data_IF_615701767298
#
_entry.id   IF_615701767298
#
_cell.length_a   1.000
_cell.length_b   1.000
_cell.length_c   1.000
_cell.angle_alpha   90.00
_cell.angle_beta   90.00
_cell.angle_gamma   90.00
#
_symmetry.space_group_name_H-M   'P 1'
#
loop_
_entity.id
_entity.type
_entity.pdbx_description
1 polymer ?
#
# COMPACT_ATOMS: atom_id res chain seq x y z
N UNK A 1 3.24 -5.30 -63.37
CA UNK A 1 4.69 -4.57 -62.85
C UNK A 1 3.74 -3.90 -61.53
N UNK A 2 4.90 -4.07 -60.52
CA UNK A 2 4.44 -4.53 -59.17
C UNK A 2 5.74 -3.53 -58.50
N UNK A 3 4.52 -2.44 -57.20
CA UNK A 3 5.86 -1.46 -56.92
C UNK A 3 6.86 -1.95 -56.01
N UNK A 4 8.12 -1.73 -55.66
CA UNK A 4 8.93 -1.64 -54.92
C UNK A 4 8.76 -1.29 -53.52
N UNK A 5 8.61 -2.38 -52.33
CA UNK A 5 8.25 -2.39 -51.12
C UNK A 5 9.08 -1.00 -50.66
N UNK A 6 8.36 -0.04 -50.20
CA UNK A 6 9.13 1.04 -49.73
C UNK A 6 9.91 0.83 -48.28
N UNK A 7 10.82 -0.63 -48.26
CA UNK A 7 11.05 -0.89 -46.81
C UNK A 7 12.38 -0.47 -45.85
N UNK A 8 13.56 -0.05 -46.91
CA UNK A 8 14.49 0.85 -46.02
C UNK A 8 14.22 2.05 -46.12
N UNK A 9 13.70 2.95 -46.47
CA UNK A 9 13.03 4.15 -46.20
C UNK A 9 11.91 4.36 -44.84
N UNK A 10 11.76 3.19 -44.47
CA UNK A 10 10.50 3.35 -43.19
C UNK A 10 11.65 3.14 -41.73
N UNK A 11 12.79 1.81 -42.55
CA UNK A 11 13.54 1.60 -41.64
C UNK A 11 14.44 3.02 -41.35
N UNK A 12 14.62 3.42 -42.27
CA UNK A 12 16.01 5.12 -41.89
C UNK A 12 15.19 5.97 -41.06
N UNK A 13 13.80 5.77 -41.46
CA UNK A 13 12.84 7.28 -40.49
C UNK A 13 12.71 6.25 -39.21
N UNK A 14 12.53 5.11 -39.06
CA UNK A 14 12.48 4.69 -37.18
C UNK A 14 13.87 4.77 -36.42
N UNK A 15 15.05 4.75 -37.36
CA UNK A 15 16.36 4.89 -36.61
C UNK A 15 16.26 6.51 -35.92
N UNK A 16 16.07 7.21 -37.04
CA UNK A 16 16.19 8.59 -36.71
C UNK A 16 15.41 9.02 -35.58
N UNK A 17 13.97 8.39 -36.23
CA UNK A 17 13.35 8.99 -34.27
C UNK A 17 13.68 8.66 -33.11
N UNK A 18 13.94 6.84 -33.15
CA UNK A 18 15.17 6.50 -32.17
C UNK A 18 16.27 7.10 -31.60
N UNK A 19 17.02 7.88 -31.96
CA UNK A 19 18.22 8.52 -32.01
C UNK A 19 17.66 9.63 -31.64
N UNK A 20 17.10 10.90 -32.06
CA UNK A 20 15.70 12.02 -31.30
C UNK A 20 15.09 11.70 -29.92
N UNK A 21 14.66 10.37 -29.66
CA UNK A 21 13.81 9.88 -28.56
C UNK A 21 15.43 10.29 -27.51
N UNK A 22 16.42 9.16 -28.08
CA UNK A 22 17.29 9.11 -27.43
C UNK A 22 18.01 10.60 -27.12
N UNK A 23 18.47 10.78 -27.79
CA UNK A 23 19.00 12.39 -27.21
C UNK A 23 18.56 13.14 -26.43
N UNK A 24 16.33 13.03 -26.53
CA UNK A 24 15.95 13.87 -25.96
C UNK A 24 15.46 12.98 -24.28
N UNK A 25 16.04 12.13 -24.03
CA UNK A 25 15.99 11.93 -22.53
C UNK A 25 17.28 11.72 -22.25
N UNK A 26 18.19 11.97 -23.01
CA UNK A 26 19.52 12.07 -22.28
C UNK A 26 19.54 13.85 -21.81
N UNK A 27 18.99 14.73 -22.81
CA UNK A 27 18.68 15.95 -22.11
C UNK A 27 17.76 16.03 -21.10
N UNK A 28 16.53 15.39 -21.30
CA UNK A 28 15.90 15.35 -19.63
C UNK A 28 16.03 15.36 -18.62
N UNK A 29 17.33 14.16 -18.70
CA UNK A 29 17.57 13.29 -16.91
C UNK A 29 18.81 14.22 -17.59
N UNK A 30 19.25 14.86 -17.86
CA UNK A 30 20.59 15.94 -17.50
C UNK A 30 20.10 17.28 -17.19
N UNK A 31 18.47 17.52 -16.54
CA UNK A 31 18.22 18.71 -15.99
C UNK A 31 18.29 18.80 -14.81
N UNK A 32 18.78 20.09 -14.19
CA UNK A 32 19.72 20.95 -13.72
C UNK A 32 18.65 20.67 -11.92
N UNK A 33 16.92 20.70 -12.58
CA UNK A 33 16.62 20.17 -11.46
C UNK A 33 16.07 19.49 -10.69
N UNK A 34 16.78 18.12 -11.46
CA UNK A 34 17.02 17.18 -10.62
C UNK A 34 18.31 16.32 -9.95
N UNK A 35 18.73 17.48 -10.17
CA UNK A 35 20.22 17.49 -9.68
C UNK A 35 20.00 18.64 -8.01
N UNK A 36 19.28 19.40 -8.36
CA UNK A 36 18.65 20.00 -7.25
C UNK A 36 17.67 19.20 -6.26
N UNK A 37 16.79 18.88 -6.74
CA UNK A 37 15.95 17.86 -6.15
C UNK A 37 16.39 16.83 -5.37
N UNK A 38 18.06 16.02 -5.97
CA UNK A 38 18.64 14.94 -5.39
C UNK A 38 19.74 15.60 -3.98
N UNK A 39 20.06 17.00 -4.62
CA UNK A 39 20.76 17.92 -3.34
C UNK A 39 20.17 17.56 -1.75
N UNK A 40 19.01 18.23 -2.34
CA UNK A 40 17.90 18.63 -0.98
C UNK A 40 17.33 17.75 -0.37
N UNK A 41 17.69 16.45 -0.64
CA UNK A 41 17.90 15.43 -0.08
C UNK A 41 18.91 14.19 0.60
N UNK A 42 19.62 14.81 0.63
CA UNK A 42 20.99 14.66 0.93
C UNK A 42 21.70 15.57 2.28
N UNK A 43 20.68 16.50 2.83
CA UNK A 43 20.88 17.26 4.07
C UNK A 43 20.83 16.80 5.48
N UNK A 44 21.69 16.26 6.21
CA UNK A 44 22.03 15.69 6.90
C UNK A 44 22.06 16.68 8.57
N UNK A 45 21.11 16.24 9.22
CA UNK A 45 20.87 17.14 10.91
C UNK A 45 22.50 16.37 11.48
N UNK A 46 22.79 17.41 12.77
CA UNK A 46 24.17 16.73 12.84
C UNK A 46 24.13 16.43 14.12
N UNK A 47 25.87 15.13 14.15
CA UNK A 47 25.97 14.55 15.34
C UNK A 47 26.69 15.05 16.36
N UNK A 48 26.32 14.63 17.73
CA UNK A 48 26.55 14.80 18.93
C UNK A 48 27.50 13.59 18.77
N UNK A 49 28.64 13.77 19.68
CA UNK A 49 29.55 12.50 20.47
C UNK A 49 29.82 11.22 20.30
N UNK A 50 31.27 11.55 20.24
CA UNK A 50 32.05 10.41 20.55
C UNK A 50 31.48 9.15 21.25
N UNK A 51 31.13 7.70 21.13
CA UNK A 51 31.40 6.30 22.10
C UNK A 51 32.39 6.59 22.50
N UNK A 52 32.44 6.44 24.16
CA UNK A 52 33.48 5.80 25.18
C UNK A 52 33.44 4.33 25.19
N UNK A 53 34.63 4.04 25.61
CA UNK A 53 35.11 2.19 25.62
C UNK A 53 33.77 1.79 26.61
N UNK A 54 33.21 0.43 25.99
CA UNK A 54 32.20 -0.55 26.82
C UNK A 54 32.57 -0.42 27.77
N UNK A 55 31.73 -0.30 28.84
CA UNK A 55 31.96 -1.31 30.52
C UNK A 55 30.63 -2.21 30.16
N UNK A 56 30.96 -3.52 30.86
CA UNK A 56 29.90 -4.48 30.62
C UNK A 56 28.97 -4.31 30.64
N UNK A 57 27.66 -4.74 30.10
CA UNK A 57 26.56 -4.87 30.70
C UNK A 57 25.60 -6.44 31.32
N UNK A 58 25.65 -6.50 32.32
CA UNK A 58 25.33 -7.56 32.77
C UNK A 58 23.90 -8.11 32.85
N UNK A 59 23.38 -8.70 32.25
CA UNK A 59 22.01 -9.75 32.63
C UNK A 59 20.91 -9.40 31.68
N UNK A 60 20.66 -9.80 30.48
CA UNK A 60 19.10 -9.80 29.66
C UNK A 60 18.82 -11.19 30.42
N UNK A 61 17.75 -11.07 30.93
CA UNK A 61 16.82 -12.42 31.11
C UNK A 61 15.85 -13.18 29.65
N UNK A 62 16.15 -14.24 29.89
CA UNK A 62 15.77 -14.98 28.87
C UNK A 62 15.03 -14.76 27.35
N UNK A 63 15.48 -15.50 26.39
CA UNK A 63 14.92 -14.92 25.15
C UNK A 63 13.67 -15.98 25.48
N UNK A 64 12.62 -14.66 24.87
CA UNK A 64 10.99 -14.89 24.36
C UNK A 64 11.60 -16.29 23.62
N UNK A 65 10.45 -17.32 23.73
CA UNK A 65 10.02 -18.46 23.26
C UNK A 65 10.01 -18.23 21.55
N UNK A 66 10.40 -19.39 20.72
CA UNK A 66 10.00 -18.97 19.36
C UNK A 66 8.22 -19.17 19.53
N UNK A 67 7.88 -18.15 18.75
CA UNK A 67 6.73 -18.22 18.12
C UNK A 67 6.52 -19.34 17.09
N UNK A 68 5.51 -20.59 17.11
CA UNK A 68 5.86 -21.64 16.75
C UNK A 68 4.56 -20.95 15.33
N UNK A 69 4.82 -20.52 14.35
CA UNK A 69 3.83 -20.08 13.11
C UNK A 69 2.91 -21.72 12.78
N UNK A 70 1.97 -21.77 13.61
CA UNK A 70 0.62 -22.45 12.66
C UNK A 70 0.28 -21.90 12.08
N UNK A 71 0.45 -22.35 10.58
CA UNK A 71 -0.09 -22.23 8.88
C UNK A 71 -1.72 -22.80 9.32
N UNK A 72 -2.67 -21.72 8.48
CA UNK A 72 -3.93 -22.87 7.78
C UNK A 72 -3.53 -23.20 6.70
N UNK A 73 -4.52 -24.01 6.07
CA UNK A 73 -4.38 -24.38 4.86
C UNK A 73 -3.88 -23.45 3.59
N UNK A 74 -4.63 -22.13 3.83
CA UNK A 74 -4.08 -21.20 2.99
C UNK A 74 -3.09 -20.60 2.67
N UNK A 75 -2.21 -21.19 3.49
CA UNK A 75 -1.13 -20.62 3.87
C UNK A 75 -0.59 -19.41 4.74
N UNK A 76 -1.55 -18.86 5.53
CA UNK A 76 -1.39 -17.57 6.40
C UNK A 76 -1.76 -18.42 7.93
N UNK A 77 -0.98 -17.65 8.91
CA UNK A 77 -0.90 -17.91 10.17
C UNK A 77 -2.51 -18.04 11.05
N UNK A 78 -3.32 -18.97 11.55
CA UNK A 78 -4.21 -19.70 12.09
C UNK A 78 -5.04 -18.03 12.95
N UNK A 79 -4.18 -17.50 13.75
CA UNK A 79 -4.90 -16.53 14.12
C UNK A 79 -4.79 -14.96 12.92
N UNK A 80 -4.06 -15.01 11.80
CA UNK A 80 -4.56 -14.30 10.91
C UNK A 80 -6.25 -14.70 10.57
N UNK A 81 -5.76 -15.98 9.85
CA UNK A 81 -7.33 -16.33 9.57
C UNK A 81 -8.43 -16.12 10.58
N UNK A 82 -7.80 -16.65 11.91
CA UNK A 82 -9.89 -16.48 12.58
C UNK A 82 -9.96 -14.53 12.61
N UNK A 83 -8.69 -13.98 12.44
CA UNK A 83 -9.17 -12.54 12.39
C UNK A 83 -9.92 -12.15 10.77
N UNK A 84 -9.75 -12.86 10.08
CA UNK A 84 -9.99 -12.74 8.77
C UNK A 84 -11.01 -13.07 8.40
N UNK A 85 -11.60 -14.18 9.34
CA UNK A 85 -12.88 -14.57 9.59
C UNK A 85 -14.23 -13.90 10.37
N UNK A 86 -13.56 -13.18 10.94
CA UNK A 86 -14.36 -12.32 11.47
C UNK A 86 -15.00 -11.08 10.78
N UNK A 87 -14.68 -10.82 9.93
CA UNK A 87 -14.39 -9.65 8.55
C UNK A 87 -16.37 -9.62 9.08
N UNK A 88 -17.32 -9.17 8.23
CA UNK A 88 -18.28 -8.92 8.17
C UNK A 88 -19.20 -9.36 9.27
N UNK A 89 -19.07 -10.10 10.28
CA UNK A 89 -19.78 -10.27 11.27
C UNK A 89 -20.70 -9.13 11.18
N UNK A 90 -22.13 -9.59 11.82
CA UNK A 90 -23.14 -9.08 11.93
C UNK A 90 -23.18 -8.46 13.06
N UNK A 91 -22.98 -9.09 14.36
CA UNK A 91 -22.66 -8.99 15.71
C UNK A 91 -21.85 -7.77 15.91
N UNK A 92 -20.95 -7.29 15.03
CA UNK A 92 -19.87 -6.65 15.54
C UNK A 92 -20.12 -5.03 14.41
N UNK A 93 -19.96 -3.79 15.06
CA UNK A 93 -19.94 -2.61 14.26
C UNK A 93 -19.20 -2.50 13.05
N UNK A 94 -20.00 -2.01 12.33
CA UNK A 94 -19.37 -1.85 10.57
C UNK A 94 -17.95 -1.85 10.65
N UNK A 95 -17.51 -0.45 11.32
CA UNK A 95 -16.38 0.49 12.03
C UNK A 95 -15.03 -1.06 12.02
N UNK A 96 -15.86 -2.00 13.03
CA UNK A 96 -14.91 -3.17 13.60
C UNK A 96 -14.07 -3.88 12.02
N UNK A 97 -14.99 -3.72 10.78
CA UNK A 97 -14.39 -4.83 9.80
C UNK A 97 -13.16 -3.70 8.97
N UNK A 98 -13.32 -2.27 9.08
CA UNK A 98 -12.24 -1.16 8.60
C UNK A 98 -11.12 -1.55 9.72
N UNK A 99 -11.27 -1.39 11.36
CA UNK A 99 -9.83 -2.19 11.90
C UNK A 99 -9.68 -3.42 11.66
N UNK A 100 -10.56 -4.35 11.39
CA UNK A 100 -9.73 -5.47 11.07
C UNK A 100 -8.44 -5.53 9.89
N UNK A 101 -9.20 -4.64 8.60
CA UNK A 101 -8.37 -4.32 7.74
C UNK A 101 -7.14 -3.46 7.64
N UNK A 102 -6.99 -2.42 8.81
CA UNK A 102 -6.35 -1.84 8.60
C UNK A 102 -5.12 -2.84 9.74
N UNK A 103 -5.26 -3.52 10.35
CA UNK A 103 -4.81 -4.43 11.54
C UNK A 103 -3.68 -5.47 10.34
N UNK A 104 -4.32 -5.89 8.87
CA UNK A 104 -3.61 -6.43 8.16
C UNK A 104 -2.74 -5.83 7.22
N UNK A 105 -2.76 -4.39 6.82
CA UNK A 105 -2.14 -3.42 6.40
C UNK A 105 -0.84 -3.35 7.55
N UNK A 106 -1.35 -2.89 8.94
CA UNK A 106 0.16 -2.69 9.64
C UNK A 106 0.46 -4.25 9.92
N UNK A 107 -0.01 -5.53 9.98
CA UNK A 107 0.61 -6.62 9.54
C UNK A 107 1.35 -6.56 8.67
N UNK A 108 1.57 -6.13 7.36
CA UNK A 108 2.04 -6.59 6.11
C UNK A 108 3.01 -5.40 6.57
N UNK A 109 2.95 -4.11 6.76
CA UNK A 109 4.07 -3.37 6.94
C UNK A 109 4.97 -3.26 8.26
N UNK A 110 4.57 -3.88 8.85
CA UNK A 110 5.70 -4.77 9.81
C UNK A 110 6.30 -5.70 9.28
N UNK A 111 5.77 -6.77 8.01
CA UNK A 111 6.95 -7.94 7.63
C UNK A 111 7.65 -6.88 6.13
N UNK A 112 7.20 -6.13 5.64
CA UNK A 112 8.06 -5.43 4.36
C UNK A 112 8.68 -3.67 4.57
N UNK A 113 8.40 -3.49 5.79
CA UNK A 113 9.24 -2.22 6.13
C UNK A 113 8.38 -0.89 5.22
N UNK A 114 6.90 -1.24 5.01
CA UNK A 114 6.20 0.05 4.60
C UNK A 114 4.86 -0.84 4.43
N UNK A 115 3.54 0.21 4.57
CA UNK A 115 2.28 -0.19 3.75
C UNK A 115 2.35 -0.15 2.84
N UNK A 116 1.37 -1.33 2.00
CA UNK A 116 1.13 -1.04 0.63
C UNK A 116 0.85 0.22 -0.15
N UNK A 117 1.04 0.35 -1.82
CA UNK A 117 0.50 1.37 -1.95
C UNK A 117 -0.34 1.29 -3.14
N UNK A 118 -1.06 2.01 -3.86
CA UNK A 118 -1.87 1.44 -4.74
C UNK A 118 -3.35 1.50 -4.68
N UNK A 119 -4.03 0.94 -6.09
CA UNK A 119 -5.69 1.00 -5.11
C UNK A 119 -6.09 0.17 -4.61
N UNK A 120 -7.56 -0.51 -4.15
CA UNK A 120 -8.05 -1.38 -3.61
C UNK A 120 -7.04 -2.47 -3.98
N UNK A 121 -7.38 -2.95 -5.68
CA UNK A 121 -6.79 -4.33 -5.91
C UNK A 121 -4.96 -4.58 -6.33
N UNK A 122 -4.39 -3.11 -5.85
CA UNK A 122 -3.13 -3.33 -5.76
C UNK A 122 -2.95 -3.67 -4.22
N UNK A 123 -3.45 -2.92 -3.31
CA UNK A 123 -3.36 -3.43 -1.89
C UNK A 123 -3.91 -4.56 -1.38
N UNK A 124 -5.00 -4.81 -2.04
CA UNK A 124 -5.81 -6.80 -1.59
C UNK A 124 -4.28 -7.70 -2.50
N UNK A 125 -4.15 -7.43 -3.53
CA UNK A 125 -2.83 -8.74 -4.34
C UNK A 125 -1.22 -8.20 -3.29
N UNK A 126 -1.13 -6.95 -2.68
CA UNK A 126 -0.14 -7.33 -2.05
C UNK A 126 -0.69 -7.66 -0.31
N UNK A 127 -1.17 -7.41 0.17
CA UNK A 127 -1.88 -8.35 1.32
C UNK A 127 -1.92 -9.76 1.43
N UNK A 128 -2.53 -10.27 -0.02
CA UNK A 128 -2.80 -11.54 0.03
C UNK A 128 -1.51 -12.25 -0.57
N UNK A 129 -0.76 -11.69 -1.11
CA UNK A 129 0.71 -12.16 -1.85
C UNK A 129 0.42 -13.13 -3.08
N UNK A 130 -0.40 -12.35 -3.96
CA UNK A 130 -0.37 -12.22 -5.34
C UNK A 130 0.08 -11.59 -6.51
N UNK A 131 0.46 -10.05 -5.86
CA UNK A 131 0.81 -9.39 -6.53
C UNK A 131 2.11 -9.75 -7.60
N UNK A 132 2.55 -10.74 -6.78
CA UNK A 132 3.66 -11.46 -8.05
C UNK A 132 3.92 -12.73 -7.76
N UNK A 133 4.68 -13.40 -8.45
CA UNK A 133 5.20 -14.91 -8.11
C UNK A 133 6.31 -14.68 -6.75
N UNK A 134 6.27 -16.14 -5.80
CA UNK A 134 7.25 -16.02 -4.81
C UNK A 134 6.94 -14.47 -3.81
N UNK A 135 6.19 -14.07 -3.96
CA UNK A 135 5.82 -12.82 -2.55
C UNK A 135 5.55 -13.86 -1.19
N UNK A 136 5.91 -13.18 -0.58
CA UNK A 136 5.50 -14.13 0.94
C UNK A 136 5.35 -13.10 1.79
N UNK A 137 5.26 -12.24 1.56
CA UNK A 137 4.35 -11.45 2.97
C UNK A 137 2.94 -11.02 2.43
N UNK A 138 2.03 -12.98 2.91
CA UNK A 138 1.26 -12.80 2.66
C UNK A 138 0.50 -13.01 3.90
N UNK A 139 0.02 -12.00 4.22
CA UNK A 139 -0.68 -11.75 5.92
C UNK A 139 -2.04 -12.03 5.59
N UNK A 140 -3.21 -12.07 4.68
CA UNK A 140 -4.39 -11.81 4.65
C UNK A 140 -4.96 -13.24 3.78
N UNK A 141 -5.78 -14.06 4.12
CA UNK A 141 -6.14 -15.37 3.53
C UNK A 141 -6.43 -15.02 2.01
N UNK A 142 -6.58 -15.24 0.75
CA UNK A 142 -6.47 -15.08 -0.43
C UNK A 142 -8.55 -15.75 -0.55
N UNK A 143 -8.56 -16.56 -0.56
CA UNK A 143 -10.04 -17.07 -0.61
C UNK A 143 -11.08 -16.62 0.71
N UNK A 144 -10.95 -15.67 1.32
CA UNK A 144 -11.71 -14.63 2.05
C UNK A 144 -12.92 -14.34 1.30
N UNK A 145 -14.21 -14.36 1.96
CA UNK A 145 -15.27 -14.03 1.60
C UNK A 145 -15.24 -12.70 1.09
N UNK A 146 -14.33 -11.70 1.90
CA UNK A 146 -14.18 -10.13 1.52
C UNK A 146 -13.71 -9.78 0.59
N UNK A 147 -12.78 -10.91 -0.26
CA UNK A 147 -11.85 -10.38 -1.67
C UNK A 147 -12.84 -10.82 -2.73
N UNK A 148 -13.41 -9.55 -3.58
CA UNK A 148 -14.16 -10.26 -5.04
C UNK A 148 -13.29 -9.41 -6.02
N UNK A 149 -13.68 -10.07 -7.47
CA UNK A 149 -12.79 -9.71 -7.97
C UNK A 149 -11.52 -9.01 -7.93
N UNK A 150 -10.33 -9.62 -6.93
CA UNK A 150 -9.18 -9.29 -6.64
C UNK A 150 -9.08 -8.02 -5.53
N UNK A 151 -10.24 -7.50 -5.10
CA UNK A 151 -10.52 -6.23 -4.16
C UNK A 151 -11.51 -6.96 -2.98
N UNK A 152 -10.72 -6.05 -2.04
CA UNK A 152 -11.39 -6.08 -0.14
C UNK A 152 -13.09 -5.54 -0.61
N UNK A 153 -13.83 -6.02 -0.55
CA UNK A 153 -15.49 -5.31 -0.33
C UNK A 153 -15.81 -5.04 0.71
N UNK A 154 -16.69 -4.06 1.55
CA UNK A 154 -17.19 -4.15 2.70
C UNK A 154 -18.38 -5.09 2.78
N UNK A 155 -18.96 -4.98 3.94
CA UNK A 155 -20.18 -5.94 4.44
C UNK A 155 -21.65 -5.57 3.24
N UNK A 156 -21.43 -4.99 2.39
CA UNK A 156 -22.72 -4.53 1.65
C UNK A 156 -21.99 -4.79 -0.05
N UNK A 157 -20.89 -4.87 0.17
CA UNK A 157 -20.26 -6.16 -1.52
C UNK A 157 -19.85 -4.62 -1.83
N UNK A 158 -19.58 -3.53 -1.70
CA UNK A 158 -18.60 -2.27 -2.08
C UNK A 158 -17.59 -2.67 -2.26
N UNK A 159 -16.52 -2.34 -2.87
CA UNK A 159 -14.72 -2.60 -2.64
C UNK A 159 -14.71 -1.27 -1.36
N UNK A 160 -13.82 -1.32 -0.93
CA UNK A 160 -13.45 -0.48 0.51
C UNK A 160 -12.55 0.50 -0.72
N UNK A 161 -12.51 1.74 -0.15
CA UNK A 161 -11.70 2.92 -0.50
C UNK A 161 -10.13 3.28 0.39
N UNK A 162 -8.98 3.39 -0.18
CA UNK A 162 -8.14 3.45 0.60
C UNK A 162 -7.33 4.52 -0.06
N UNK A 163 -6.68 5.82 1.13
CA UNK A 163 -5.97 6.83 0.51
C UNK A 163 -4.75 7.25 1.64
N UNK A 164 -3.86 6.54 1.80
CA UNK A 164 -2.58 7.13 1.95
C UNK A 164 -2.29 8.54 2.77
N UNK A 165 -2.81 9.07 4.22
CA UNK A 165 -2.41 10.01 4.84
C UNK A 165 -0.81 10.64 4.50
N UNK A 166 -0.13 9.30 5.00
CA UNK A 166 0.76 9.48 4.99
C UNK A 166 1.59 8.44 4.95
N UNK A 167 3.14 8.33 5.15
CA UNK A 167 3.79 6.58 4.95
C UNK A 167 3.28 5.83 6.15
N UNK A 168 2.66 6.04 7.03
CA UNK A 168 2.10 5.42 8.10
C UNK A 168 0.84 5.30 8.58
N UNK A 169 0.05 5.86 7.55
CA UNK A 169 -1.39 5.93 7.62
C UNK A 169 -2.60 5.93 6.74
N UNK A 170 -3.11 5.47 6.68
CA UNK A 170 -4.10 5.48 5.24
C UNK A 170 -5.80 5.66 6.17
N UNK A 171 -6.24 6.59 5.37
CA UNK A 171 -7.83 6.12 5.46
C UNK A 171 -8.34 5.13 4.75
N UNK A 172 -9.25 4.19 5.49
CA UNK A 172 -9.77 3.36 4.99
C UNK A 172 -11.35 3.30 5.15
N UNK A 173 -12.05 3.31 3.84
CA UNK A 173 -13.68 4.22 3.72
C UNK A 173 -14.42 2.92 3.13
N UNK A 174 -15.73 2.87 3.70
CA UNK A 174 -16.49 1.81 3.32
C UNK A 174 -17.96 3.32 2.74
N UNK A 175 -18.18 2.67 1.23
CA UNK A 175 -19.59 3.29 0.92
C UNK A 175 -20.78 2.89 1.46
N UNK A 176 -21.28 2.66 2.75
CA UNK A 176 -21.85 2.00 3.88
C UNK A 176 -23.15 1.01 3.36
N UNK A 177 -24.27 1.40 3.47
CA UNK A 177 -25.51 0.61 3.50
C UNK A 177 -26.20 1.02 1.61
N UNK A 178 -25.62 2.18 1.26
CA UNK A 178 -26.38 2.99 0.18
C UNK A 178 -24.98 3.11 -0.77
N UNK A 179 -23.90 1.86 -0.83
CA UNK A 179 -23.25 2.15 -1.92
C UNK A 179 -22.18 2.97 -2.62
N UNK A 180 -22.28 4.04 -1.73
CA UNK A 180 -21.76 5.28 -2.84
C UNK A 180 -20.75 5.50 -1.42
N UNK A 181 -19.76 5.89 -2.45
CA UNK A 181 -18.51 6.63 -1.41
C UNK A 181 -19.07 8.03 -1.74
N UNK A 182 -18.67 8.53 -0.27
CA UNK A 182 -18.53 9.98 -0.31
C UNK A 182 -19.93 11.22 -0.08
N UNK A 183 -20.86 10.12 0.37
CA UNK A 183 -21.94 10.12 1.15
C UNK A 183 -21.75 10.09 3.10
N UNK A 184 -22.64 10.98 3.46
CA UNK A 184 -23.12 10.70 5.20
C UNK A 184 -23.32 9.17 5.76
N UNK A 185 -23.47 8.52 4.51
CA UNK A 185 -23.55 7.26 5.41
C UNK A 185 -22.29 6.37 5.21
N UNK A 186 -21.52 6.74 4.63
CA UNK A 186 -19.87 6.47 4.87
C UNK A 186 -19.38 6.22 6.53
N UNK A 187 -18.75 4.72 5.78
CA UNK A 187 -17.79 4.67 7.42
C UNK A 187 -15.89 4.65 7.21
N UNK A 188 -15.87 5.27 7.75
CA UNK A 188 -14.44 6.07 7.98
C UNK A 188 -13.42 5.80 8.88
N UNK A 189 -12.32 5.19 8.98
CA UNK A 189 -10.97 5.13 9.64
C UNK A 189 -9.93 5.44 9.41
N UNK A 190 -9.40 6.70 10.34
CA UNK A 190 -8.33 7.22 10.18
C UNK A 190 -8.85 8.67 9.03
N UNK A 191 -9.86 9.10 8.67
CA UNK A 191 -10.08 10.72 7.96
C UNK A 191 -9.03 11.69 7.57
N UNK A 192 -9.16 11.16 6.48
CA UNK A 192 -8.04 12.29 5.71
C UNK A 192 -8.15 13.66 6.78
N UNK A 193 -7.11 14.13 6.60
CA UNK A 193 -7.14 15.85 6.99
C UNK A 193 -8.14 16.76 6.24
N UNK A 194 -8.71 17.82 6.64
CA UNK A 194 -9.49 18.37 5.87
C UNK A 194 -9.08 19.17 4.43
N UNK A 195 -9.18 19.38 3.46
CA UNK A 195 -8.67 19.74 2.12
C UNK A 195 -7.37 18.63 1.77
N UNK A 196 -7.15 17.68 2.02
CA UNK A 196 -6.25 16.91 2.08
C UNK A 196 -6.22 15.72 1.40
N UNK A 197 -8.06 15.25 2.03
CA UNK A 197 -8.73 13.91 1.34
C UNK A 197 -10.35 14.54 0.62
N UNK A 198 -11.20 13.25 0.33
CA UNK A 198 -12.57 13.46 0.02
C UNK A 198 -13.57 13.54 1.25
N UNK A 199 -13.30 13.64 2.31
CA UNK A 199 -13.98 14.00 3.39
C UNK A 199 -14.04 15.16 3.67
N UNK A 200 -15.47 16.09 3.25
CA UNK A 200 -15.83 17.00 3.67
C UNK A 200 -15.09 17.41 4.90
N UNK A 201 -14.52 18.63 5.59
CA UNK A 201 -14.83 19.30 6.43
C UNK A 201 -16.02 19.04 7.49
N UNK A 202 -15.93 18.52 8.79
CA UNK A 202 -17.06 18.77 9.65
C UNK A 202 -17.87 20.06 9.57
N UNK A 203 -19.14 20.21 9.82
CA UNK A 203 -19.73 21.57 9.72
C UNK A 203 -18.96 22.37 11.43
N UNK A 204 -19.28 23.16 11.08
CA UNK A 204 -18.90 24.29 12.27
C UNK A 204 -19.90 23.87 13.22
N UNK A 205 -19.62 23.44 14.24
CA UNK A 205 -20.82 23.57 15.33
C UNK A 205 -21.40 22.03 16.53
N UNK A 206 -20.01 21.01 16.31
CA UNK A 206 -20.40 20.05 16.96
C UNK A 206 -19.79 19.34 17.70
N UNK A 207 -19.32 19.75 19.15
CA UNK A 207 -19.23 19.16 19.85
C UNK A 207 -19.73 18.69 21.26
#
# INVERSE_FOLDING_TARGET
MLPKRPGPYIMTLLLIVLVVIVAWMFHALSSPELQEALSKKTGTPPSPGTPQPVAPVQDLPDAAPPVTQNFSAGGVDVALQAKADELHNEQNPPLRDLEIVAEFLETYAKGTGAAPVGDNADITAAITGTQFPGQKARVFPPNNKAVRKGQIVDRWGEPLWFHPNSGNSMEIRSGGPDKQLFTPDDIILNPSPGGFGATPAAPPGTL
#
